data_IF_966652144141
#
_entry.id   IF_966652144141
#
_cell.length_a   1.000
_cell.length_b   1.000
_cell.length_c   1.000
_cell.angle_alpha   90.00
_cell.angle_beta   90.00
_cell.angle_gamma   90.00
#
_symmetry.space_group_name_H-M   'P 1'
#
loop_
_entity.id
_entity.type
_entity.pdbx_description
1 polymer ?
#
# COMPACT_ATOMS: atom_id res chain seq x y z
N UNK A 1 -3.05 -7.99 25.77
CA UNK A 1 -0.98 -8.35 25.23
C UNK A 1 -1.34 -9.04 24.02
N UNK A 2 -1.44 -8.64 22.81
CA UNK A 2 -1.34 -9.60 21.72
C UNK A 2 -0.45 -8.85 21.00
N UNK A 3 0.64 -9.65 20.58
CA UNK A 3 1.79 -9.42 19.63
C UNK A 3 1.71 -8.98 18.68
N UNK A 4 1.53 -7.55 18.30
CA UNK A 4 2.04 -7.36 16.41
C UNK A 4 3.30 -6.99 16.36
N UNK A 5 3.21 -7.95 15.08
CA UNK A 5 4.50 -8.53 14.25
C UNK A 5 4.70 -7.36 13.30
N UNK A 6 6.02 -6.18 13.54
CA UNK A 6 6.09 -5.19 12.15
C UNK A 6 6.74 -6.44 11.18
N UNK A 7 5.92 -7.04 9.90
CA UNK A 7 6.88 -7.86 9.28
C UNK A 7 7.39 -6.36 7.99
N UNK A 8 8.47 -6.50 8.03
CA UNK A 8 9.54 -6.25 6.88
C UNK A 8 9.23 -6.73 6.08
N UNK A 9 8.34 -7.08 5.07
CA UNK A 9 7.84 -7.68 4.03
C UNK A 9 9.51 -8.16 3.21
N UNK A 10 9.53 -7.11 2.40
CA UNK A 10 11.41 -7.35 2.33
C UNK A 10 11.40 -5.79 2.10
N UNK A 11 12.97 -5.94 1.90
CA UNK A 11 13.91 -4.39 1.25
C UNK A 11 14.55 -5.04 -0.51
N UNK A 12 14.46 -4.20 -1.14
CA UNK A 12 15.14 -4.32 -2.92
C UNK A 12 16.02 -3.14 -2.53
N UNK A 13 16.97 -3.32 -3.34
CA UNK A 13 18.15 -2.06 -3.71
C UNK A 13 17.84 -2.28 -5.20
N UNK A 14 17.67 -0.91 -6.01
CA UNK A 14 16.96 -1.03 -7.10
C UNK A 14 18.61 -0.03 -7.07
N UNK A 15 19.19 -0.08 -8.59
CA UNK A 15 20.71 0.24 -9.14
C UNK A 15 19.86 1.41 -10.12
N UNK A 16 20.27 2.58 -9.45
CA UNK A 16 20.56 4.13 -10.98
C UNK A 16 21.78 4.08 -11.64
N UNK A 17 21.59 3.97 -12.84
CA UNK A 17 23.25 4.02 -13.78
C UNK A 17 23.81 5.36 -13.51
N UNK A 18 23.15 6.18 -12.58
CA UNK A 18 23.70 7.54 -12.28
C UNK A 18 24.08 7.61 -10.81
N UNK A 19 25.44 7.73 -10.18
CA UNK A 19 25.83 8.11 -8.77
C UNK A 19 24.84 8.43 -7.82
N UNK A 20 25.59 7.71 -6.97
CA UNK A 20 24.93 7.64 -5.35
C UNK A 20 23.58 6.85 -5.18
N UNK A 21 23.56 5.48 -4.16
CA UNK A 21 22.96 4.32 -3.97
C UNK A 21 21.89 5.14 -3.21
N UNK A 22 20.67 5.79 -3.46
CA UNK A 22 19.46 6.25 -2.14
C UNK A 22 18.97 4.66 -2.49
N UNK A 23 19.08 3.62 -0.98
CA UNK A 23 18.60 2.96 -0.26
C UNK A 23 16.71 3.06 -0.66
N UNK A 24 16.18 2.41 -1.24
CA UNK A 24 14.24 2.90 -1.38
C UNK A 24 14.17 1.30 -0.33
N UNK A 25 13.48 1.74 0.81
CA UNK A 25 12.54 0.93 1.88
C UNK A 25 11.52 0.86 1.53
N UNK A 26 11.06 -0.27 0.83
CA UNK A 26 9.44 0.11 0.60
C UNK A 26 8.46 -0.46 2.07
N UNK A 27 7.85 0.69 3.24
CA UNK A 27 7.08 0.08 4.11
C UNK A 27 5.72 -0.46 3.85
N UNK A 28 5.74 -1.95 3.72
CA UNK A 28 4.32 -2.30 3.28
C UNK A 28 3.23 -2.31 4.93
N UNK A 29 2.33 -1.42 5.07
CA UNK A 29 1.47 -1.75 5.93
C UNK A 29 0.44 -2.19 5.81
N UNK A 30 -0.11 -3.56 6.57
CA UNK A 30 -0.87 -4.21 6.49
C UNK A 30 -2.24 -4.45 7.59
N UNK A 31 -3.07 -3.73 7.70
CA UNK A 31 -4.25 -3.24 8.46
C UNK A 31 -5.11 -4.56 8.47
N UNK A 32 -5.15 -5.47 9.49
CA UNK A 32 -6.02 -6.10 9.60
C UNK A 32 -7.37 -5.91 10.59
N UNK A 33 -8.65 -5.81 10.05
CA UNK A 33 -9.52 -5.52 10.69
C UNK A 33 -10.35 -6.04 11.47
N UNK A 34 -10.43 -6.09 12.75
CA UNK A 34 -11.63 -5.86 13.42
C UNK A 34 -12.26 -4.79 13.86
N UNK A 35 -13.37 -4.71 14.72
CA UNK A 35 -14.30 -3.86 15.05
C UNK A 35 -13.69 -2.83 15.45
N UNK A 36 -13.12 -1.36 14.64
CA UNK A 36 -13.30 0.08 15.36
C UNK A 36 -11.61 0.32 16.38
N UNK A 37 -10.84 0.65 15.47
CA UNK A 37 -9.71 0.57 16.36
C UNK A 37 -9.31 2.44 16.21
N UNK A 38 -9.24 3.00 17.65
CA UNK A 38 -8.43 3.95 17.98
C UNK A 38 -7.17 3.74 18.13
N UNK A 39 -5.99 2.99 18.13
CA UNK A 39 -4.99 2.28 17.95
C UNK A 39 -4.53 2.45 16.24
N UNK A 40 -5.31 2.56 15.24
CA UNK A 40 -4.94 2.14 14.02
C UNK A 40 -4.34 3.72 13.67
N UNK A 41 -4.97 4.32 14.35
CA UNK A 41 -4.60 5.96 14.39
C UNK A 41 -3.36 6.20 15.09
N UNK A 42 -3.08 5.85 16.31
CA UNK A 42 -1.81 5.96 17.07
C UNK A 42 -0.85 5.02 16.32
N UNK A 43 -0.84 3.85 15.76
CA UNK A 43 0.05 3.12 15.04
C UNK A 43 0.67 4.00 13.48
N UNK A 44 -0.42 4.65 13.19
CA UNK A 44 -0.05 5.02 11.77
C UNK A 44 0.83 6.40 12.17
N UNK A 45 0.39 7.54 13.10
CA UNK A 45 1.08 8.47 13.72
C UNK A 45 2.60 8.20 14.20
N UNK A 46 2.64 7.05 15.23
CA UNK A 46 3.54 6.66 15.49
C UNK A 46 4.11 6.05 14.72
N UNK A 47 4.03 5.00 13.48
CA UNK A 47 5.22 4.93 12.53
C UNK A 47 5.25 6.29 11.67
N UNK A 48 4.89 7.18 11.61
CA UNK A 48 5.18 8.61 10.81
C UNK A 48 6.03 9.45 11.70
N UNK A 49 6.14 9.13 12.96
CA UNK A 49 6.77 9.99 13.43
C UNK A 49 8.79 9.04 14.77
N UNK A 50 7.73 8.13 14.91
CA UNK A 50 9.18 7.49 15.61
C UNK A 50 10.66 7.09 15.10
N UNK A 51 10.75 6.98 13.45
CA UNK A 51 11.54 6.50 12.63
C UNK A 51 12.45 7.64 12.16
N UNK A 52 11.76 8.89 12.14
CA UNK A 52 12.20 10.23 11.74
C UNK A 52 12.43 10.21 9.90
N UNK A 53 11.76 9.25 9.11
CA UNK A 53 11.52 8.87 8.25
C UNK A 53 10.02 9.77 7.83
N UNK A 54 10.23 11.08 7.03
CA UNK A 54 8.78 12.05 6.18
C UNK A 54 9.07 11.10 5.42
N UNK A 55 7.66 10.24 5.36
CA UNK A 55 6.97 9.57 4.90
C UNK A 55 5.91 10.70 4.10
N UNK A 56 6.04 10.72 2.56
CA UNK A 56 4.75 11.86 2.22
C UNK A 56 3.56 11.65 1.54
N UNK A 57 4.28 10.00 1.38
CA UNK A 57 3.15 9.52 -0.10
C UNK A 57 2.83 7.84 0.51
N UNK A 58 1.81 7.43 0.09
CA UNK A 58 1.33 6.31 0.18
C UNK A 58 0.79 5.57 -1.05
N UNK A 59 1.06 4.25 -1.77
CA UNK A 59 -0.10 3.52 -2.73
C UNK A 59 -1.05 2.86 -2.37
N UNK A 60 -1.63 3.32 -3.00
CA UNK A 60 -2.67 2.21 -2.71
C UNK A 60 -3.39 1.89 -4.29
N UNK A 61 -4.11 0.25 -3.82
CA UNK A 61 -4.35 -0.77 -4.53
C UNK A 61 -5.67 -0.39 -5.38
N UNK A 62 -6.14 0.81 -5.16
CA UNK A 62 -7.88 1.32 -5.71
C UNK A 62 -7.97 1.44 -7.01
N UNK A 63 -8.72 0.96 -7.25
CA UNK A 63 -9.82 0.94 -8.92
C UNK A 63 -10.26 1.34 -9.67
N UNK A 64 -10.61 2.19 -10.29
CA UNK A 64 -12.17 3.32 -10.93
C UNK A 64 -13.17 2.26 -10.66
N UNK A 65 -13.18 1.16 -10.66
CA UNK A 65 -14.62 0.27 -10.38
C UNK A 65 -14.59 0.20 -9.08
N UNK A 66 -13.85 0.55 -7.92
CA UNK A 66 -13.86 0.19 -6.76
C UNK A 66 -14.90 0.62 -5.94
N UNK A 67 -15.08 2.10 -6.62
CA UNK A 67 -16.09 3.05 -5.82
C UNK A 67 -16.71 3.59 -6.51
N UNK A 68 -17.99 4.21 -6.24
CA UNK A 68 -19.01 4.88 -7.15
C UNK A 68 -18.62 6.32 -7.25
N UNK A 69 -17.62 6.62 -6.62
CA UNK A 69 -17.46 7.96 -6.51
C UNK A 69 -15.55 8.66 -7.32
N UNK A 70 -15.37 9.21 -8.44
CA UNK A 70 -14.46 9.47 -8.78
C UNK A 70 -12.92 9.71 -7.63
N UNK A 71 -12.34 9.07 -8.07
CA UNK A 71 -10.84 9.27 -7.25
C UNK A 71 -9.70 9.95 -8.51
N UNK A 72 -9.04 10.70 -7.69
CA UNK A 72 -7.86 10.86 -8.83
C UNK A 72 -6.40 10.73 -8.67
N UNK A 73 -5.94 10.34 -9.64
CA UNK A 73 -4.46 9.43 -8.97
C UNK A 73 -3.30 9.92 -8.23
N UNK A 74 -3.66 10.77 -7.83
CA UNK A 74 -2.62 12.10 -6.80
C UNK A 74 -3.75 12.39 -5.84
N UNK A 75 -4.17 12.31 -4.49
CA UNK A 75 -4.61 13.06 -3.66
C UNK A 75 -4.17 13.15 -2.23
N UNK A 76 -4.65 14.00 -1.33
CA UNK A 76 -4.48 14.01 0.40
C UNK A 76 -5.60 12.82 0.74
N UNK A 77 -5.37 12.47 1.82
CA UNK A 77 -5.82 11.64 2.82
C UNK A 77 -6.85 12.45 3.30
N UNK A 78 -7.81 11.66 3.34
CA UNK A 78 -9.29 12.10 4.27
C UNK A 78 -8.55 12.76 5.37
N UNK A 79 -9.68 14.04 6.24
CA UNK A 79 -9.87 14.57 7.58
C UNK A 79 -9.78 13.32 8.31
N UNK A 80 -8.80 14.08 9.34
CA UNK A 80 -8.26 12.11 10.40
C UNK A 80 -7.35 11.20 10.20
N UNK A 81 -6.80 11.49 8.92
CA UNK A 81 -6.07 10.50 8.42
C UNK A 81 -4.47 11.28 8.60
N UNK A 82 -2.97 11.29 8.39
CA UNK A 82 -2.19 11.52 8.60
C UNK A 82 -2.05 12.45 7.05
N UNK A 83 -1.50 13.51 6.97
CA UNK A 83 -0.92 14.74 5.94
C UNK A 83 -0.33 13.76 4.90
N UNK A 84 -0.64 12.82 4.23
CA UNK A 84 0.13 12.32 2.95
C UNK A 84 -0.40 12.25 1.87
N UNK A 85 -0.20 12.03 0.75
CA UNK A 85 -0.36 11.78 -0.35
C UNK A 85 -1.14 10.31 -0.66
N UNK A 86 -2.29 9.72 -0.99
CA UNK A 86 -2.55 8.59 -2.06
C UNK A 86 -2.30 9.06 -3.20
N UNK A 87 -1.49 7.95 -3.83
CA UNK A 87 -1.20 7.19 -5.14
C UNK A 87 -1.81 6.18 -5.77
N UNK A 88 -2.44 6.69 -6.36
CA UNK A 88 -3.30 5.30 -7.38
C UNK A 88 -2.93 4.62 -8.60
N UNK A 89 -1.72 4.29 -8.68
CA UNK A 89 -1.24 4.09 -10.06
C UNK A 89 -2.03 3.35 -11.04
N UNK A 90 -2.65 2.27 -10.40
CA UNK A 90 -3.53 1.30 -10.98
C UNK A 90 -5.28 1.81 -11.51
N UNK A 91 -5.24 3.29 -10.90
CA UNK A 91 -6.80 3.55 -11.31
C UNK A 91 -7.57 3.55 -12.27
N UNK A 92 -6.89 3.34 -13.23
CA UNK A 92 -7.55 3.38 -14.67
C UNK A 92 -7.04 1.73 -15.12
N UNK A 93 -6.96 1.03 -14.55
CA UNK A 93 -6.76 -0.43 -14.89
C UNK A 93 -8.04 -1.24 -14.61
N UNK A 94 -8.42 -1.97 -16.15
CA UNK A 94 -9.86 -3.24 -15.90
C UNK A 94 -9.04 -4.46 -14.88
N UNK A 95 -10.39 -5.09 -14.34
CA UNK A 95 -9.88 -6.26 -13.96
C UNK A 95 -9.25 -7.07 -14.53
N UNK A 96 -9.29 -7.44 -15.81
CA UNK A 96 -8.25 -7.97 -16.71
C UNK A 96 -7.02 -7.60 -16.56
N UNK A 97 -6.62 -6.24 -16.57
CA UNK A 97 -5.10 -5.64 -16.44
C UNK A 97 -4.47 -5.67 -15.32
N UNK A 98 -5.12 -6.32 -14.37
CA UNK A 98 -4.73 -6.78 -12.92
C UNK A 98 -4.31 -8.33 -12.88
N UNK A 99 -4.87 -9.15 -13.69
CA UNK A 99 -4.89 -10.63 -13.84
C UNK A 99 -3.68 -10.72 -14.91
N UNK A 100 -3.75 -10.37 -15.81
CA UNK A 100 -2.85 -9.95 -17.49
C UNK A 100 -1.23 -9.70 -16.57
N UNK A 101 -1.47 -8.65 -15.49
CA UNK A 101 -0.45 -8.38 -15.12
C UNK A 101 0.24 -9.42 -13.99
N UNK A 102 -0.46 -9.71 -12.97
CA UNK A 102 -0.12 -10.62 -11.91
C UNK A 102 0.48 -11.97 -12.75
N UNK A 103 -0.15 -12.79 -13.82
CA UNK A 103 0.04 -13.96 -14.71
C UNK A 103 1.34 -13.60 -15.62
N UNK A 104 1.65 -12.48 -15.88
CA UNK A 104 2.75 -12.18 -16.73
C UNK A 104 3.97 -12.14 -16.38
N UNK A 105 3.95 -11.82 -14.81
CA UNK A 105 5.00 -11.38 -13.98
C UNK A 105 5.19 -13.00 -12.65
N UNK A 106 4.27 -13.81 -12.99
CA UNK A 106 4.04 -15.12 -11.76
C UNK A 106 4.04 -14.56 -10.55
N UNK A 107 3.41 -13.29 -10.50
CA UNK A 107 3.13 -12.72 -8.90
C UNK A 107 2.39 -14.07 -8.08
N UNK A 108 2.67 -14.44 -7.04
CA UNK A 108 2.20 -15.49 -6.44
C UNK A 108 0.74 -15.08 -5.65
N UNK A 109 -0.75 -16.07 -5.68
CA UNK A 109 -1.44 -15.50 -5.81
C UNK A 109 -2.17 -15.87 -4.67
N UNK A 110 -3.03 -15.49 -3.88
CA UNK A 110 -4.14 -16.03 -2.58
C UNK A 110 -4.95 -17.06 -3.16
N UNK A 111 -4.86 -17.92 -2.73
CA UNK A 111 -5.31 -19.56 -3.08
C UNK A 111 -7.05 -19.42 -3.14
N UNK A 112 -7.24 -17.67 -2.45
CA UNK A 112 -8.91 -18.37 -2.24
C UNK A 112 -9.36 -17.90 -3.80
N UNK A 113 -8.30 -17.01 -4.92
CA UNK A 113 -8.90 -17.41 -6.38
C UNK A 113 -8.67 -18.31 -7.07
N UNK A 114 -7.92 -19.15 -6.37
CA UNK A 114 -8.12 -21.08 -7.35
C UNK A 114 -9.27 -21.34 -6.51
N UNK A 115 -9.84 -21.07 -5.07
CA UNK A 115 -11.77 -21.59 -5.05
C UNK A 115 -12.59 -21.20 -5.42
N UNK A 116 -12.38 -20.12 -6.31
CA UNK A 116 -13.56 -18.94 -7.34
C UNK A 116 -13.79 -18.06 -6.45
N UNK A 117 -13.15 -16.97 -5.55
CA UNK A 117 -13.02 -16.00 -5.37
C UNK A 117 -12.73 -15.20 -6.18
N UNK A 118 -13.24 -14.09 -6.53
CA UNK A 118 -13.12 -12.69 -7.46
C UNK A 118 -13.08 -11.70 -7.02
#
# INVERSE_FOLDING_TARGET
MSAWKRQLVKSTNLTSSAGSLSKIEILILHISTGPEFPELTNFIQESFTKDNRKIKAVFMGTRGDDFEYSIAPFMPCDEGWPPLIRVNPILSWNYREVWNFIERYNIDQCQLYEMGFT
#
